data_IF_627340905886
#
_entry.id   IF_627340905886
#
_cell.length_a   1.000
_cell.length_b   1.000
_cell.length_c   1.000
_cell.angle_alpha   90.00
_cell.angle_beta   90.00
_cell.angle_gamma   90.00
#
_symmetry.space_group_name_H-M   'P 1'
#
loop_
_entity.id
_entity.type
_entity.pdbx_description
1 polymer ?
#
# COMPACT_ATOMS: atom_id res chain seq x y z
N UNK A 1 20.85 2.06 20.78
CA UNK A 1 20.07 3.36 20.72
C UNK A 1 18.74 2.99 20.45
N UNK A 2 17.82 3.63 20.31
CA UNK A 2 16.56 3.48 20.64
C UNK A 2 15.94 4.46 19.32
N UNK A 3 15.68 4.66 18.30
CA UNK A 3 15.63 5.94 17.09
C UNK A 3 13.93 5.97 17.47
N UNK A 4 12.84 4.64 17.72
CA UNK A 4 11.44 5.23 17.63
C UNK A 4 11.04 6.12 18.74
N UNK A 5 11.95 5.84 20.05
CA UNK A 5 11.67 7.18 20.98
C UNK A 5 12.90 8.62 20.83
N UNK A 6 13.47 8.44 19.67
CA UNK A 6 14.57 9.29 19.83
C UNK A 6 13.81 10.00 18.99
N UNK A 7 12.62 9.59 17.47
CA UNK A 7 11.66 10.14 16.67
C UNK A 7 13.24 10.58 15.61
N UNK A 8 14.25 9.43 15.24
CA UNK A 8 15.39 10.08 14.33
C UNK A 8 15.13 8.83 13.46
N UNK A 9 14.16 8.35 13.21
CA UNK A 9 13.26 7.23 12.59
C UNK A 9 12.94 7.97 11.29
N UNK A 10 12.98 7.58 9.85
CA UNK A 10 12.49 8.31 8.53
C UNK A 10 11.03 7.16 8.14
N UNK A 11 10.32 6.49 9.51
CA UNK A 11 8.71 5.79 9.08
C UNK A 11 7.92 6.83 8.55
N UNK A 12 7.23 6.21 7.08
CA UNK A 12 6.11 6.12 7.47
C UNK A 12 5.20 6.89 8.71
N UNK A 13 4.46 8.10 8.44
CA UNK A 13 3.25 8.44 9.37
C UNK A 13 2.11 7.31 9.93
N UNK A 14 1.60 6.52 8.85
CA UNK A 14 0.97 5.33 9.01
C UNK A 14 1.93 4.00 9.50
N UNK A 15 3.15 4.25 9.17
CA UNK A 15 3.64 3.01 9.94
C UNK A 15 4.21 2.75 11.43
N UNK A 16 4.33 1.71 11.86
CA UNK A 16 4.63 1.55 13.36
C UNK A 16 6.48 1.35 12.96
N UNK A 17 7.15 1.90 14.29
CA UNK A 17 8.68 1.86 14.04
C UNK A 17 8.76 0.52 15.15
N UNK A 18 9.25 -0.31 14.95
CA UNK A 18 10.35 -1.59 15.78
C UNK A 18 12.15 -1.11 15.60
N UNK A 19 12.35 -0.71 16.86
CA UNK A 19 13.26 -0.57 17.51
C UNK A 19 13.89 -2.53 17.60
N UNK A 20 15.26 -2.44 16.74
CA UNK A 20 15.80 -3.65 16.38
C UNK A 20 17.64 -3.25 17.11
N UNK A 21 18.22 -4.47 17.21
CA UNK A 21 19.93 -4.46 17.81
C UNK A 21 20.55 -3.51 16.89
N UNK A 22 20.31 -3.85 15.33
CA UNK A 22 20.50 -3.59 14.29
C UNK A 22 20.57 -1.92 13.91
N UNK A 23 19.39 -1.50 14.25
CA UNK A 23 18.85 0.10 14.54
C UNK A 23 17.19 -0.11 14.80
N UNK A 24 16.93 0.13 13.00
CA UNK A 24 15.13 -0.09 12.90
C UNK A 24 14.68 -0.26 12.16
N UNK A 25 13.23 -0.90 12.00
CA UNK A 25 12.47 -1.64 10.79
C UNK A 25 11.10 -0.32 11.34
N UNK A 26 11.19 -0.19 9.91
CA UNK A 26 9.58 0.25 9.76
C UNK A 26 8.06 -0.49 9.40
N UNK A 27 7.11 -1.13 9.90
CA UNK A 27 6.18 -1.98 9.14
C UNK A 27 5.23 -0.79 8.80
N UNK A 28 4.10 -0.93 7.98
CA UNK A 28 3.03 -0.39 7.69
C UNK A 28 1.95 -0.79 8.68
N UNK A 29 0.75 -0.04 9.03
CA UNK A 29 -0.33 -0.44 10.63
C UNK A 29 -1.15 -0.96 9.20
N UNK A 30 -2.06 -2.17 10.23
CA UNK A 30 -3.03 -2.44 9.42
C UNK A 30 -3.90 -1.95 8.81
N UNK A 31 -4.19 -2.44 7.75
CA UNK A 31 -5.51 -1.79 6.76
C UNK A 31 -4.31 -0.52 5.82
N UNK A 32 -2.54 -0.88 5.89
CA UNK A 32 -2.32 -0.15 5.41
C UNK A 32 -1.20 -1.13 3.95
N UNK A 33 -0.69 -0.58 3.09
CA UNK A 33 0.19 -1.36 2.15
C UNK A 33 1.34 -0.66 1.89
N UNK A 34 2.22 -1.43 2.07
CA UNK A 34 3.55 -1.00 1.92
C UNK A 34 3.42 -0.43 0.41
N UNK A 35 3.85 0.44 -0.29
CA UNK A 35 4.44 0.59 -1.84
C UNK A 35 6.15 1.94 -1.68
N UNK A 36 6.57 1.75 -0.82
CA UNK A 36 8.16 2.00 -0.34
C UNK A 36 8.68 1.63 -1.60
N UNK A 37 9.46 2.65 -2.12
CA UNK A 37 10.51 1.79 -3.32
C UNK A 37 11.33 1.08 -3.37
N UNK A 38 11.54 0.89 -1.67
CA UNK A 38 12.92 -0.11 -1.36
C UNK A 38 12.19 -0.99 -0.69
N UNK A 39 11.34 -1.96 -0.37
CA UNK A 39 10.35 -2.31 0.34
C UNK A 39 11.32 -3.58 1.27
N UNK A 40 12.46 -3.93 0.65
CA UNK A 40 13.44 -4.84 0.76
C UNK A 40 14.61 -4.47 2.40
N UNK A 41 14.69 -3.00 2.03
CA UNK A 41 16.24 -2.66 2.88
C UNK A 41 15.36 -1.30 3.69
N UNK A 42 14.38 -1.12 3.25
CA UNK A 42 13.35 0.29 3.54
C UNK A 42 11.80 0.17 3.81
N UNK A 43 11.43 -0.78 4.13
CA UNK A 43 10.13 -0.95 4.57
C UNK A 43 9.20 -0.04 4.85
N UNK A 44 8.01 0.18 4.63
CA UNK A 44 7.37 1.36 5.57
C UNK A 44 7.57 2.67 5.49
N UNK A 45 8.20 3.12 4.42
CA UNK A 45 8.63 4.68 4.25
C UNK A 45 7.37 4.96 3.64
N UNK A 46 6.86 4.28 2.71
CA UNK A 46 5.39 4.74 2.08
C UNK A 46 4.45 3.99 2.26
N UNK A 47 3.62 4.32 3.40
CA UNK A 47 2.23 3.61 3.47
C UNK A 47 0.84 4.02 3.15
N UNK A 48 0.61 3.40 1.90
CA UNK A 48 -0.98 3.69 1.78
C UNK A 48 -2.20 2.80 2.29
N UNK A 49 -3.20 3.70 2.43
CA UNK A 49 -4.72 2.82 3.09
C UNK A 49 -4.87 2.04 2.54
N UNK A 50 -5.22 0.99 2.23
CA UNK A 50 -5.84 -0.59 1.83
C UNK A 50 -7.92 0.24 1.36
N UNK A 51 -7.83 0.18 0.10
CA UNK A 51 -8.91 0.74 -0.34
C UNK A 51 -9.41 -0.34 -0.82
N UNK A 52 -10.62 -0.35 -0.99
CA UNK A 52 -11.19 -1.50 -2.42
C UNK A 52 -11.88 -0.31 -3.11
N UNK A 53 -11.31 -0.39 -3.94
CA UNK A 53 -11.83 0.93 -5.23
C UNK A 53 -12.72 0.38 -5.88
N UNK A 54 -13.29 -0.77 -5.61
CA UNK A 54 -14.52 -1.77 -6.40
C UNK A 54 -15.43 -1.47 -5.36
N UNK A 55 -15.77 -1.61 -4.39
CA UNK A 55 -16.70 -1.38 -3.27
C UNK A 55 -17.20 -0.08 -2.76
N UNK A 56 -16.27 0.76 -2.78
CA UNK A 56 -16.12 1.82 -2.48
C UNK A 56 -16.67 3.01 -4.16
N UNK A 57 -16.52 2.54 -5.41
CA UNK A 57 -16.33 3.25 -6.17
C UNK A 57 -15.34 4.19 -6.98
N UNK A 58 -14.57 4.01 -6.33
CA UNK A 58 -13.60 4.71 -6.30
C UNK A 58 -12.87 4.49 -7.74
N UNK A 59 -13.32 3.68 -8.94
CA UNK A 59 -12.37 3.37 -10.12
C UNK A 59 -12.48 3.65 -10.90
N UNK A 60 -12.14 3.71 -11.80
CA UNK A 60 -12.74 4.32 -13.38
C UNK A 60 -12.89 3.53 -14.27
N UNK A 61 -12.99 1.86 -13.98
CA UNK A 61 -13.49 1.31 -15.06
C UNK A 61 -14.32 1.84 -15.69
N UNK A 62 -14.34 0.94 -17.29
CA UNK A 62 -15.63 0.96 -18.33
C UNK A 62 -16.83 -0.03 -17.85
N UNK A 63 -17.57 0.98 -18.38
CA UNK A 63 -19.21 0.48 -17.70
C UNK A 63 -19.06 -1.21 -18.62
N UNK A 64 -18.15 -1.35 -19.51
CA UNK A 64 -18.47 -2.65 -20.17
C UNK A 64 -16.96 -3.49 -19.70
N UNK A 65 -16.34 -3.40 -18.53
CA UNK A 65 -15.40 -4.01 -17.63
C UNK A 65 -16.12 -4.42 -16.03
N UNK A 66 -15.38 -5.45 -15.80
CA UNK A 66 -15.65 -5.09 -14.38
C UNK A 66 -14.31 -4.91 -13.82
N UNK A 67 -14.74 -4.61 -12.22
CA UNK A 67 -13.91 -4.09 -11.38
C UNK A 67 -13.15 -5.26 -10.36
N UNK A 68 -11.48 -5.70 -10.44
CA UNK A 68 -11.04 -6.62 -9.63
C UNK A 68 -10.60 -5.83 -8.31
N UNK A 69 -10.51 -6.00 -7.30
CA UNK A 69 -10.16 -5.04 -5.91
C UNK A 69 -8.56 -6.22 -5.89
N UNK A 70 -7.35 -5.51 -5.77
CA UNK A 70 -6.17 -6.03 -5.78
C UNK A 70 -5.53 -5.85 -4.01
N UNK A 71 -4.27 -6.20 -3.59
CA UNK A 71 -3.76 -6.35 -2.45
C UNK A 71 -2.81 -4.75 -3.37
N UNK A 72 -2.45 -4.66 -4.09
CA UNK A 72 -2.36 -2.91 -4.93
C UNK A 72 -2.88 -2.14 -5.71
N UNK A 73 -3.99 -1.50 -5.05
CA UNK A 73 -4.85 -0.97 -6.02
C UNK A 73 -6.05 -1.76 -6.76
N UNK A 74 -6.70 -1.41 -7.90
CA UNK A 74 -7.63 -2.35 -8.49
C UNK A 74 -7.67 -2.81 -10.45
N UNK A 75 -8.10 -3.64 -10.95
CA UNK A 75 -7.89 -3.84 -12.16
C UNK A 75 -8.97 -3.77 -12.43
N UNK A 76 -9.36 -3.23 -14.17
CA UNK A 76 -10.66 -3.02 -14.85
C UNK A 76 -10.14 -4.62 -15.79
N UNK A 77 -11.20 -5.45 -15.57
CA UNK A 77 -11.01 -6.57 -16.63
C UNK A 77 -12.08 -6.01 -17.73
N UNK A 78 -11.90 -6.48 -19.24
CA UNK A 78 -13.43 -6.34 -19.87
C UNK A 78 -13.95 -7.47 -19.94
N UNK A 79 -15.50 -7.15 -19.74
CA UNK A 79 -16.41 -8.12 -19.74
C UNK A 79 -16.47 -9.09 -21.34
N UNK A 80 -17.04 -10.38 -21.18
CA UNK A 80 -16.85 -11.02 -22.42
C UNK A 80 -17.41 -10.19 -23.85
N UNK A 81 -16.62 -10.54 -24.86
CA UNK A 81 -16.55 -9.88 -26.13
C UNK A 81 -16.10 -8.38 -26.20
N UNK A 82 -15.66 -7.94 -25.34
CA UNK A 82 -15.26 -6.29 -24.74
C UNK A 82 -13.61 -6.63 -25.04
N UNK A 83 -13.07 -5.60 -25.86
CA UNK A 83 -11.70 -5.16 -25.70
C UNK A 83 -11.53 -3.43 -25.39
N UNK A 84 -9.81 -3.44 -24.66
CA UNK A 84 -9.53 -2.11 -24.84
C UNK A 84 -8.85 -1.98 -25.91
N UNK A 85 -8.87 -0.63 -26.99
CA UNK A 85 -8.24 -0.12 -28.13
C UNK A 85 -7.41 0.93 -28.08
#
# INVERSE_FOLDING_TARGET
VNECTAGTHDCDQNANCIDTDEGYICTCKDGYIDESPDQARKPGRVCRKRIDECLEGMHNCSENAVCINLPKGFLCRCKENYVDF
#
